data_IF_221753231869
#
_entry.id   IF_221753231869
#
_cell.length_a   1.000
_cell.length_b   1.000
_cell.length_c   1.000
_cell.angle_alpha   90.00
_cell.angle_beta   90.00
_cell.angle_gamma   90.00
#
_symmetry.space_group_name_H-M   'P 1'
#
loop_
_entity.id
_entity.type
_entity.pdbx_description
1 polymer ?
#
# COMPACT_ATOMS: atom_id res chain seq x y z
N UNK A 1 -0.75 2.92 -6.41
CA UNK A 1 0.69 3.29 -6.00
C UNK A 1 1.04 2.62 -4.94
N UNK A 2 2.46 1.54 -4.77
CA UNK A 2 2.81 1.28 -3.46
C UNK A 2 3.61 2.33 -2.83
N UNK A 3 3.48 2.43 -1.15
CA UNK A 3 4.39 3.15 -0.65
C UNK A 3 4.53 2.68 0.57
N UNK A 4 6.33 2.92 1.18
CA UNK A 4 6.55 2.26 2.59
C UNK A 4 6.17 2.80 3.32
N UNK A 5 5.71 2.33 4.74
CA UNK A 5 5.63 2.38 6.10
C UNK A 5 6.74 2.15 7.43
N UNK A 6 7.89 2.66 7.52
CA UNK A 6 8.63 2.54 8.45
C UNK A 6 8.32 3.94 8.68
N UNK A 7 8.99 4.37 10.15
CA UNK A 7 9.18 5.42 10.35
C UNK A 7 9.21 6.86 9.98
N UNK A 8 8.93 7.76 9.60
CA UNK A 8 9.30 8.98 8.65
C UNK A 8 10.77 9.29 8.69
N UNK A 9 11.31 9.60 9.90
CA UNK A 9 12.74 9.43 9.54
C UNK A 9 13.67 9.01 8.49
N UNK A 10 12.98 7.53 8.08
CA UNK A 10 13.66 6.32 7.28
C UNK A 10 13.46 6.65 6.50
N UNK A 11 12.05 6.38 5.58
CA UNK A 11 11.19 6.08 4.54
C UNK A 11 10.62 7.40 4.09
N UNK A 12 10.07 8.32 5.04
CA UNK A 12 9.03 9.47 4.75
C UNK A 12 9.53 9.73 3.42
N UNK A 13 10.49 9.90 3.00
CA UNK A 13 11.47 10.76 1.80
C UNK A 13 10.29 9.93 0.47
N UNK A 14 10.68 8.52 0.28
CA UNK A 14 9.81 8.07 -0.24
C UNK A 14 8.83 7.63 -0.33
N UNK A 15 8.10 7.36 1.00
CA UNK A 15 6.04 8.02 0.69
C UNK A 15 6.08 8.94 0.28
N UNK A 16 6.77 10.20 0.49
CA UNK A 16 5.92 11.41 0.39
C UNK A 16 6.55 11.25 -1.70
N UNK A 17 7.56 10.40 -1.65
CA UNK A 17 7.28 10.55 -3.35
C UNK A 17 6.67 10.28 -4.18
N UNK A 18 6.07 9.20 -3.31
CA UNK A 18 4.62 8.59 -3.82
C UNK A 18 3.94 9.28 -4.03
N UNK A 19 3.38 9.78 -2.98
CA UNK A 19 2.11 10.84 -2.68
C UNK A 19 2.13 12.04 -3.40
N UNK A 20 3.70 12.51 -4.28
CA UNK A 20 3.68 13.79 -5.08
C UNK A 20 3.43 13.40 -6.24
N UNK A 21 3.49 12.48 -6.62
CA UNK A 21 2.96 11.81 -8.07
C UNK A 21 1.47 11.87 -8.35
N UNK A 22 0.77 12.13 -7.50
CA UNK A 22 -0.73 12.94 -7.28
C UNK A 22 -0.98 14.10 -7.53
N UNK A 23 -1.89 14.64 -8.24
CA UNK A 23 -2.16 15.91 -8.08
C UNK A 23 -2.87 16.82 -6.77
N UNK A 24 -2.45 17.35 -6.76
CA UNK A 24 -2.75 18.12 -4.90
C UNK A 24 -4.02 18.65 -5.11
N UNK A 25 -4.93 18.73 -6.41
CA UNK A 25 -6.24 18.89 -6.48
C UNK A 25 -7.15 17.56 -6.54
N UNK A 26 -6.22 16.37 -6.05
CA UNK A 26 -7.27 15.55 -6.27
C UNK A 26 -7.89 15.70 -4.80
N UNK A 27 -9.50 14.87 -4.87
CA UNK A 27 -10.62 15.40 -3.54
C UNK A 27 -11.53 14.11 -3.51
N UNK A 28 -10.76 13.17 -4.10
CA UNK A 28 -12.01 11.84 -4.28
C UNK A 28 -11.49 11.27 -2.59
N UNK A 29 -11.37 9.55 -2.90
CA UNK A 29 -10.92 8.98 -1.71
C UNK A 29 -9.89 8.01 -2.12
N UNK A 30 -8.94 7.88 -1.32
CA UNK A 30 -7.69 6.99 -1.38
C UNK A 30 -7.91 5.50 -0.30
N UNK A 31 -7.86 4.13 -0.97
CA UNK A 31 -8.02 3.03 -0.44
C UNK A 31 -6.98 2.77 -0.15
N UNK A 32 -6.40 2.52 1.28
CA UNK A 32 -4.85 1.93 1.61
C UNK A 32 -5.14 0.66 1.97
N UNK A 33 -4.59 -0.07 1.46
CA UNK A 33 -4.27 -1.23 1.86
C UNK A 33 -3.08 -1.84 2.26
N UNK A 34 -3.45 -2.11 3.35
CA UNK A 34 -1.81 -2.25 4.26
C UNK A 34 -1.62 -4.13 5.17
N UNK A 35 -0.72 -4.40 5.22
CA UNK A 35 -0.51 -5.56 5.34
C UNK A 35 -1.31 -6.07 7.22
N UNK A 36 -1.26 -7.01 7.76
CA UNK A 36 -1.45 -7.19 9.09
C UNK A 36 -0.29 -7.39 9.85
N UNK A 37 0.40 -6.93 10.76
CA UNK A 37 1.79 -7.65 11.34
C UNK A 37 1.40 -8.86 12.53
N UNK A 38 0.37 -7.94 13.04
CA UNK A 38 -0.39 -9.04 13.88
C UNK A 38 -1.43 -10.05 14.05
N UNK A 39 -1.21 -10.57 12.47
CA UNK A 39 -2.07 -11.68 11.96
C UNK A 39 -4.04 -11.63 12.49
N UNK A 40 -4.01 -10.23 12.01
CA UNK A 40 -5.50 -10.04 12.17
C UNK A 40 -6.27 -10.24 10.56
N UNK A 41 -7.47 -10.61 10.88
CA UNK A 41 -8.16 -10.43 9.61
C UNK A 41 -8.78 -9.59 8.47
N UNK A 42 -8.19 -10.02 7.29
CA UNK A 42 -9.19 -8.80 6.08
C UNK A 42 -10.39 -7.88 6.52
N UNK A 43 -10.26 -7.08 6.94
CA UNK A 43 -11.17 -5.79 7.66
C UNK A 43 -11.09 -4.45 7.01
N UNK A 44 -12.10 -3.80 7.15
CA UNK A 44 -12.24 -2.35 6.92
C UNK A 44 -12.51 -1.55 8.04
N UNK A 45 -12.13 0.01 7.97
CA UNK A 45 -12.60 0.96 9.24
C UNK A 45 -13.43 1.70 8.50
N UNK A 46 -14.23 2.11 9.21
CA UNK A 46 -15.31 2.95 8.85
C UNK A 46 -15.40 4.41 9.47
N UNK A 47 -14.81 4.70 10.63
CA UNK A 47 -14.92 5.66 11.63
C UNK A 47 -13.81 6.78 11.26
N UNK A 48 -13.94 7.88 11.26
CA UNK A 48 -13.04 8.77 10.97
C UNK A 48 -11.41 8.72 11.61
N UNK A 49 -10.75 8.89 10.76
CA UNK A 49 -9.09 8.28 11.80
C UNK A 49 -8.36 9.86 11.96
N UNK A 50 -8.22 10.35 13.31
CA UNK A 50 -6.95 11.19 13.96
C UNK A 50 -5.93 10.94 13.33
N UNK A 51 -5.25 12.31 13.29
CA UNK A 51 -4.02 12.53 13.02
C UNK A 51 -2.88 13.58 13.33
N UNK A 52 -2.09 13.78 13.78
CA UNK A 52 -1.52 15.09 13.97
C UNK A 52 -1.82 16.55 13.50
N UNK A 53 -1.96 16.20 12.57
CA UNK A 53 -2.66 17.30 11.31
C UNK A 53 -4.57 17.34 11.27
N UNK A 54 -4.72 16.50 12.38
CA UNK A 54 -6.10 16.48 11.96
C UNK A 54 -7.04 15.63 10.94
N UNK A 55 -8.26 15.50 11.61
CA UNK A 55 -8.99 14.24 11.11
C UNK A 55 -9.45 14.42 9.70
N UNK A 56 -9.09 12.81 9.55
CA UNK A 56 -9.80 12.30 7.83
C UNK A 56 -10.73 11.73 7.98
N UNK A 57 -11.80 11.57 6.93
CA UNK A 57 -13.20 11.28 7.18
C UNK A 57 -12.77 9.65 6.77
N UNK A 58 -13.77 9.26 6.79
CA UNK A 58 -13.37 7.77 6.05
C UNK A 58 -14.83 7.60 4.77
N UNK A 59 -14.40 6.95 3.89
CA UNK A 59 -15.56 6.50 2.88
C UNK A 59 -16.38 6.04 2.90
N UNK A 60 -17.50 5.78 4.28
CA UNK A 60 -18.23 5.80 4.68
C UNK A 60 -19.57 4.15 3.45
N UNK A 61 -20.03 5.53 2.23
CA UNK A 61 -20.47 5.03 1.28
C UNK A 61 -20.27 3.47 0.42
N UNK A 62 -18.39 4.37 0.28
CA UNK A 62 -17.76 3.03 -0.29
C UNK A 62 -17.60 2.16 0.48
N UNK A 63 -17.11 2.16 1.91
CA UNK A 63 -17.36 1.11 2.82
C UNK A 63 -18.01 0.14 3.08
N UNK A 64 -19.55 0.39 3.11
CA UNK A 64 -20.74 -0.31 2.94
C UNK A 64 -20.29 -0.98 1.78
N UNK A 65 -20.25 -0.79 0.70
CA UNK A 65 -20.14 -1.99 -0.41
C UNK A 65 -18.89 -2.96 -0.80
N UNK A 66 -18.14 -2.83 0.14
CA UNK A 66 -16.95 -3.42 0.37
C UNK A 66 -17.06 -5.08 1.23
N UNK A 67 -18.57 -5.07 1.62
CA UNK A 67 -18.99 -6.53 2.34
C UNK A 67 -17.57 -7.09 3.29
N UNK A 68 -16.61 -6.35 3.84
CA UNK A 68 -15.77 -6.65 4.97
C UNK A 68 -16.36 -6.82 5.64
N UNK A 69 -15.36 -7.24 6.87
CA UNK A 69 -15.55 -7.09 8.28
C UNK A 69 -15.60 -5.99 8.66
N UNK A 70 -16.08 -4.70 9.63
CA UNK A 70 -15.74 -3.56 10.29
C UNK A 70 -15.11 -3.80 11.23
N UNK A 71 -13.73 -3.68 11.83
CA UNK A 71 -12.84 -4.04 12.92
C UNK A 71 -11.86 -3.16 13.36
N UNK A 72 -12.32 -1.92 14.10
CA UNK A 72 -11.61 -0.50 14.49
C UNK A 72 -10.60 -1.19 15.75
N UNK A 73 -11.17 -2.29 16.45
CA UNK A 73 -9.76 -2.79 17.32
C UNK A 73 -8.80 -3.22 16.72
N UNK A 74 -8.67 -3.94 15.57
CA UNK A 74 -7.50 -4.54 14.88
C UNK A 74 -7.04 -3.72 14.22
N UNK A 75 -7.73 -3.08 13.83
CA UNK A 75 -6.96 -0.83 13.18
C UNK A 75 -6.16 -0.03 14.38
N UNK A 76 -6.57 0.02 15.00
CA UNK A 76 -5.82 0.17 16.28
C UNK A 76 -4.77 -0.23 16.67
N UNK A 77 -4.91 -1.59 15.99
CA UNK A 77 -3.19 -2.15 16.97
C UNK A 77 -2.21 -1.95 16.05
N UNK A 78 -2.39 -1.54 14.72
CA UNK A 78 -1.87 -2.05 13.18
C UNK A 78 -1.51 -0.36 12.90
N UNK A 79 0.27 0.14 12.17
CA UNK A 79 0.42 1.21 11.65
C UNK A 79 0.80 0.78 10.56
N UNK A 80 0.47 -0.21 9.55
CA UNK A 80 1.15 -0.10 8.20
C UNK A 80 -0.29 0.46 7.56
N UNK A 81 -1.62 1.08 7.70
CA UNK A 81 -1.96 1.88 7.02
C UNK A 81 -2.14 3.38 8.13
N UNK A 82 -1.74 3.64 9.30
CA UNK A 82 -1.25 5.19 9.58
C UNK A 82 -0.72 5.49 9.39
N UNK A 83 0.64 5.08 9.15
CA UNK A 83 1.61 6.42 8.65
C UNK A 83 1.40 6.75 7.15
N UNK A 84 0.60 6.33 6.38
CA UNK A 84 0.00 6.98 5.10
C UNK A 84 -0.92 7.96 5.35
N UNK A 85 -1.84 7.61 6.68
CA UNK A 85 -2.91 8.64 6.92
C UNK A 85 -2.42 10.39 6.83
N UNK A 86 -1.21 10.53 7.21
CA UNK A 86 -0.68 12.09 7.66
C UNK A 86 -0.36 13.00 6.15
N UNK A 87 0.22 11.86 5.37
CA UNK A 87 0.92 12.27 4.17
C UNK A 87 -0.79 12.88 3.21
N UNK A 88 -1.92 11.93 3.38
CA UNK A 88 -3.05 12.42 2.98
C UNK A 88 -3.87 13.61 3.65
N UNK A 89 -4.06 13.49 4.37
CA UNK A 89 -3.97 14.90 5.58
C UNK A 89 -3.57 16.37 5.21
N UNK A 90 -2.20 16.12 4.97
CA UNK A 90 -1.38 17.53 4.37
C UNK A 90 -1.31 17.68 3.30
N UNK A 91 -1.47 16.68 2.04
CA UNK A 91 -1.59 16.89 0.79
C UNK A 91 -2.71 17.44 0.38
N UNK A 92 -3.53 16.35 0.94
CA UNK A 92 -5.11 16.13 -0.14
C UNK A 92 -5.84 16.40 0.95
N UNK A 93 -5.97 17.77 1.61
CA UNK A 93 -6.89 18.33 2.93
C UNK A 93 -8.53 17.63 2.56
N UNK A 94 -9.05 17.66 1.64
CA UNK A 94 -10.37 17.51 0.99
C UNK A 94 -10.80 15.54 0.46
N UNK A 95 -9.62 15.37 0.87
CA UNK A 95 -9.84 13.77 0.16
C UNK A 95 -10.41 13.17 1.57
N UNK A 96 -11.37 11.95 1.22
CA UNK A 96 -11.68 10.82 2.28
C UNK A 96 -10.39 9.51 2.10
N UNK A 97 -10.42 8.48 3.22
CA UNK A 97 -9.79 6.77 2.98
C UNK A 97 -11.00 6.46 3.04
N UNK A 98 -10.07 4.92 2.92
CA UNK A 98 -11.26 3.81 2.24
C UNK A 98 -9.66 2.56 3.43
N UNK A 99 -9.95 2.89 4.50
CA UNK A 99 -8.81 1.53 5.44
C UNK A 99 -9.56 0.59 4.78
N UNK A 100 -8.37 -0.69 4.38
CA UNK A 100 -8.38 -1.74 4.28
C UNK A 100 -7.13 -2.44 5.30
N UNK A 101 -7.21 -3.28 6.27
CA UNK A 101 -6.42 -4.28 6.86
C UNK A 101 -6.27 -5.88 5.66
N UNK A 102 -5.43 -5.99 5.43
CA UNK A 102 -4.98 -7.00 4.57
C UNK A 102 -4.52 -8.41 6.08
N UNK A 103 -5.20 -9.54 5.78
CA UNK A 103 -4.67 -10.35 6.82
C UNK A 103 -3.61 -11.31 5.69
N UNK A 104 -4.22 -12.10 5.10
CA UNK A 104 -3.94 -13.10 4.20
C UNK A 104 -3.38 -12.41 3.07
N UNK A 105 -2.17 -13.34 2.33
CA UNK A 105 -1.81 -12.37 1.82
C UNK A 105 -1.21 -13.28 0.48
N UNK A 106 -1.46 -14.49 0.31
CA UNK A 106 -1.62 -15.41 -0.63
C UNK A 106 -2.05 -14.90 -2.36
N UNK A 107 -1.80 -15.55 -3.42
CA UNK A 107 -2.46 -14.72 -4.16
C UNK A 107 -3.80 -14.85 -4.31
N UNK A 108 -4.49 -15.82 -4.10
CA UNK A 108 -5.80 -15.97 -4.02
C UNK A 108 -6.37 -14.96 -3.26
N UNK A 109 -6.15 -14.73 -1.96
CA UNK A 109 -6.33 -13.87 -1.14
C UNK A 109 -6.66 -12.25 -1.68
N UNK A 110 -5.17 -11.84 -2.22
CA UNK A 110 -5.26 -11.06 -3.47
C UNK A 110 -5.79 -10.59 -4.31
N UNK A 111 -6.37 -11.83 -5.25
CA UNK A 111 -7.32 -11.68 -6.14
C UNK A 111 -9.16 -11.40 -5.67
N UNK A 112 -9.05 -12.00 -4.52
CA UNK A 112 -10.03 -11.87 -3.73
C UNK A 112 -10.80 -10.63 -3.65
N UNK A 113 -9.60 -9.89 -2.67
CA UNK A 113 -9.75 -8.39 -2.18
C UNK A 113 -9.77 -7.66 -3.16
N UNK A 114 -8.61 -7.60 -4.66
CA UNK A 114 -9.39 -6.82 -5.58
C UNK A 114 -10.27 -6.62 -6.23
N UNK A 115 -11.33 -8.04 -6.39
CA UNK A 115 -12.54 -8.43 -6.74
C UNK A 115 -13.23 -7.54 -5.96
N UNK A 116 -13.40 -7.57 -4.87
CA UNK A 116 -14.41 -6.99 -3.79
C UNK A 116 -14.08 -5.47 -3.67
N UNK A 117 -12.94 -5.01 -4.26
CA UNK A 117 -12.58 -3.09 -4.54
C UNK A 117 -13.18 -3.31 -5.65
N UNK A 118 -13.46 -3.70 -6.49
CA UNK A 118 -13.65 -3.39 -8.03
C UNK A 118 -14.95 -3.29 -7.97
N UNK A 119 -15.67 -4.74 -7.17
CA UNK A 119 -17.44 -4.39 -7.40
C UNK A 119 -17.71 -3.08 -6.41
N UNK A 120 -17.16 -2.94 -5.09
CA UNK A 120 -17.58 -1.91 -4.44
C UNK A 120 -17.78 -0.27 -5.38
N UNK A 121 -16.41 -0.41 -6.16
CA UNK A 121 -15.98 0.83 -6.80
C UNK A 121 -16.96 0.93 -8.02
N UNK A 122 -17.63 -0.45 -8.85
CA UNK A 122 -18.53 -0.35 -9.78
C UNK A 122 -20.05 -0.24 -9.32
N UNK A 123 -20.03 -0.59 -8.32
CA UNK A 123 -21.75 -0.59 -7.70
C UNK A 123 -21.69 0.80 -7.30
N UNK A 124 -21.07 1.51 -6.65
CA UNK A 124 -21.08 3.07 -6.20
C UNK A 124 -20.56 3.95 -7.73
N UNK A 125 -20.22 3.33 -8.94
CA UNK A 125 -20.32 4.06 -10.02
C UNK A 125 -18.62 5.25 -9.19
N UNK A 126 -17.93 4.93 -8.73
CA UNK A 126 -16.76 5.67 -8.16
C UNK A 126 -15.84 5.75 -9.56
N UNK A 127 -14.92 7.23 -9.87
CA UNK A 127 -13.94 7.13 -10.64
C UNK A 127 -13.06 7.86 -9.97
N UNK A 128 -13.53 8.44 -8.96
CA UNK A 128 -11.93 9.74 -8.19
C UNK A 128 -11.51 8.39 -7.22
N UNK A 129 -11.47 7.24 -7.29
CA UNK A 129 -10.16 6.61 -6.22
C UNK A 129 -8.85 6.69 -6.65
N UNK A 130 -7.74 6.52 -5.53
CA UNK A 130 -6.60 5.93 -6.02
C UNK A 130 -6.47 4.84 -4.44
N UNK A 131 -5.58 3.84 -5.28
CA UNK A 131 -5.55 2.77 -4.18
C UNK A 131 -3.68 2.69 -4.00
N UNK A 132 -3.45 2.96 -2.67
CA UNK A 132 -1.58 2.72 -1.91
C UNK A 132 -2.12 1.38 -1.53
N UNK A 133 -1.57 0.45 -2.21
CA UNK A 133 -0.89 -0.51 -1.41
C UNK A 133 0.33 0.36 -0.63
N UNK A 134 -0.09 -0.19 0.97
CA UNK A 134 1.07 -0.25 1.66
C UNK A 134 2.12 -1.59 2.09
N UNK A 135 3.86 -1.24 2.29
CA UNK A 135 4.51 -1.87 2.07
C UNK A 135 6.14 -1.63 2.07
N UNK A 136 7.10 -2.14 2.73
CA UNK A 136 8.35 -2.36 3.23
C UNK A 136 9.00 -3.50 2.42
N UNK A 137 10.01 -3.31 1.60
CA UNK A 137 10.27 -4.60 0.76
C UNK A 137 11.27 -5.88 1.70
N UNK A 138 12.45 -5.64 1.58
CA UNK A 138 13.53 -5.99 2.90
C UNK A 138 13.59 -6.00 3.91
N UNK A 139 13.55 -6.55 5.20
CA UNK A 139 14.23 -6.08 6.16
C UNK A 139 15.50 -7.08 6.86
N UNK A 140 15.89 -6.33 7.34
CA UNK A 140 17.10 -6.60 8.22
C UNK A 140 18.34 -7.90 7.56
N UNK A 141 18.54 -6.80 6.33
CA UNK A 141 19.67 -8.00 5.31
C UNK A 141 20.57 -6.93 5.04
N UNK A 142 22.04 -7.38 4.74
CA UNK A 142 23.15 -6.87 4.15
C UNK A 142 21.91 -5.62 3.43
N UNK A 143 23.22 -3.98 2.65
CA UNK A 143 22.60 -3.13 1.72
C UNK A 143 22.75 -4.12 0.33
N UNK A 144 23.87 -4.16 -0.15
CA UNK A 144 24.10 -5.17 -1.58
C UNK A 144 23.03 -6.37 -1.73
N UNK A 145 22.11 -7.12 -0.62
CA UNK A 145 21.19 -7.89 -0.54
C UNK A 145 20.02 -7.03 -0.77
N UNK A 146 20.00 -6.42 0.10
CA UNK A 146 18.57 -5.64 -0.36
C UNK A 146 18.51 -4.72 -1.47
N UNK A 147 19.21 -4.28 -1.71
CA UNK A 147 19.23 -3.46 -3.16
C UNK A 147 18.95 -4.84 -4.43
N UNK A 148 19.43 -5.44 -3.91
CA UNK A 148 19.68 -6.63 -5.43
C UNK A 148 18.53 -7.32 -5.44
N UNK A 149 17.89 -8.23 -4.44
CA UNK A 149 16.45 -8.67 -4.16
C UNK A 149 15.07 -7.67 -4.18
N UNK A 150 15.30 -6.58 -3.50
CA UNK A 150 14.16 -5.92 -3.74
C UNK A 150 13.76 -5.19 -5.33
N UNK A 151 14.92 -4.76 -6.05
CA UNK A 151 14.99 -4.99 -7.14
C UNK A 151 14.04 -5.59 -8.35
N UNK A 152 14.76 -6.89 -8.01
CA UNK A 152 14.43 -7.82 -8.95
C UNK A 152 12.97 -8.21 -8.82
N UNK A 153 12.91 -8.30 -7.59
CA UNK A 153 10.77 -8.31 -6.66
C UNK A 153 10.32 -7.50 -7.80
N UNK A 154 10.78 -6.11 -7.59
CA UNK A 154 10.08 -4.61 -8.08
C UNK A 154 9.68 -4.56 -9.57
N UNK A 155 11.13 -5.03 -10.56
CA UNK A 155 11.26 -5.22 -11.95
C UNK A 155 9.86 -6.16 -12.74
N UNK A 156 9.55 -7.05 -11.87
CA UNK A 156 8.21 -8.15 -12.32
C UNK A 156 6.82 -7.16 -12.07
N UNK A 157 6.69 -5.64 -11.62
CA UNK A 157 5.46 -5.17 -11.47
C UNK A 157 5.82 -4.21 -12.30
N UNK A 158 6.83 -3.74 -13.38
CA UNK A 158 6.65 -3.25 -14.60
C UNK A 158 5.39 -3.83 -15.71
N UNK A 159 5.19 -5.53 -15.87
CA UNK A 159 4.16 -5.55 -16.71
C UNK A 159 3.08 -6.14 -15.75
N UNK A 160 2.92 -5.77 -14.51
CA UNK A 160 1.66 -6.20 -13.58
C UNK A 160 1.68 -7.41 -13.49
N UNK A 161 2.66 -8.44 -13.22
CA UNK A 161 2.67 -9.92 -14.02
C UNK A 161 2.36 -10.41 -12.51
N UNK A 162 0.98 -10.65 -12.05
CA UNK A 162 1.56 -11.11 -10.16
C UNK A 162 1.69 -12.32 -10.24
N UNK A 163 1.95 -13.42 -11.16
CA UNK A 163 2.44 -14.74 -10.88
C UNK A 163 3.85 -14.37 -10.68
N UNK A 164 4.55 -13.64 -11.60
CA UNK A 164 5.60 -14.04 -11.40
C UNK A 164 6.37 -12.99 -10.12
N UNK A 165 5.59 -11.72 -9.69
CA UNK A 165 5.55 -11.28 -8.96
C UNK A 165 6.39 -12.17 -7.54
N UNK A 166 4.89 -12.88 -7.31
CA UNK A 166 4.85 -13.86 -6.19
C UNK A 166 6.27 -14.63 -5.91
N UNK A 167 6.44 -14.91 -7.43
CA UNK A 167 7.60 -16.28 -7.94
C UNK A 167 8.63 -15.37 -7.28
N UNK A 168 9.22 -14.48 -8.19
CA UNK A 168 10.58 -13.57 -7.41
C UNK A 168 10.32 -13.56 -5.96
N UNK A 169 9.44 -13.15 -5.23
CA UNK A 169 9.33 -12.86 -3.83
C UNK A 169 9.55 -14.53 -2.81
N UNK A 170 9.12 -15.21 -3.33
CA UNK A 170 9.45 -16.53 -3.21
C UNK A 170 11.08 -17.30 -3.13
N UNK A 171 11.30 -17.38 -4.22
CA UNK A 171 12.60 -17.20 -4.89
C UNK A 171 13.60 -16.89 -4.01
N UNK A 172 13.33 -15.64 -3.85
CA UNK A 172 15.07 -15.13 -3.33
C UNK A 172 14.22 -14.70 -1.39
N UNK A 173 13.08 -15.11 -1.38
CA UNK A 173 12.73 -15.72 0.16
C UNK A 173 12.37 -14.08 0.30
N UNK A 174 12.14 -13.28 -0.23
CA UNK A 174 12.06 -11.61 0.14
C UNK A 174 10.92 -11.43 1.60
N UNK A 175 11.37 -10.69 2.31
CA UNK A 175 10.84 -10.49 3.02
C UNK A 175 9.60 -9.20 3.58
N UNK A 176 9.46 -8.93 2.03
CA UNK A 176 8.29 -7.49 1.65
C UNK A 176 7.14 -7.84 2.47
N UNK A 177 6.70 -7.05 3.45
CA UNK A 177 5.77 -6.98 4.53
C UNK A 177 4.67 -7.02 3.57
N UNK A 178 4.37 -6.29 2.63
CA UNK A 178 2.54 -5.90 2.13
C UNK A 178 2.49 -6.63 0.65
N UNK A 179 3.55 -7.58 0.15
CA UNK A 179 3.22 -7.97 -1.13
C UNK A 179 2.16 -8.13 -1.48
N UNK A 180 1.06 -9.15 -1.16
CA UNK A 180 -0.55 -9.17 -1.00
C UNK A 180 -1.29 -7.68 -1.31
N UNK A 181 -0.80 -6.76 -0.35
CA UNK A 181 -1.35 -5.52 -1.10
C UNK A 181 -0.94 -5.01 -2.27
N UNK A 182 -0.07 -5.31 -2.49
CA UNK A 182 0.84 -4.58 -3.59
C UNK A 182 -0.38 -5.70 -5.01
N UNK A 183 -0.34 -6.69 -4.50
CA UNK A 183 -0.80 -7.78 -5.19
C UNK A 183 -1.70 -6.95 -5.58
N UNK A 184 -2.89 -7.15 -4.79
CA UNK A 184 -4.57 -6.55 -5.06
C UNK A 184 -4.50 -5.52 -5.75
N UNK A 185 -3.73 -4.11 -5.42
CA UNK A 185 -3.69 -3.48 -6.28
C UNK A 185 -3.33 -3.45 -7.55
N UNK A 186 -2.15 -3.73 -7.64
CA UNK A 186 -2.01 -4.10 -9.39
C UNK A 186 -2.89 -5.12 -9.96
N UNK A 187 -3.92 -6.16 -9.50
CA UNK A 187 -5.38 -6.87 -9.76
C UNK A 187 -6.27 -5.56 -10.12
N UNK A 188 -6.46 -5.30 -9.03
CA UNK A 188 -7.33 -3.62 -9.36
C UNK A 188 -7.19 -2.67 -10.30
N UNK A 189 -6.30 -2.39 -10.59
CA UNK A 189 -5.61 -1.25 -11.06
C UNK A 189 -5.56 -1.94 -12.70
N UNK A 190 -4.85 -3.19 -13.24
CA UNK A 190 -4.65 -3.78 -13.99
C UNK A 190 -5.82 -4.07 -14.72
N UNK A 191 -7.77 -4.73 -14.11
CA UNK A 191 -8.85 -4.36 -14.39
C UNK A 191 -9.32 -3.20 -15.05
N UNK A 192 -8.76 -1.65 -14.06
CA UNK A 192 -9.17 -0.61 -14.58
C UNK A 192 -8.21 0.06 -16.13
N UNK A 193 -7.54 -1.00 -16.28
CA UNK A 193 -6.72 -0.36 -17.63
C UNK A 193 -5.30 0.01 -17.53
N UNK A 194 -5.12 -0.29 -16.32
CA UNK A 194 -3.13 0.28 -16.00
C UNK A 194 -2.77 -0.93 -16.84
N UNK A 195 -1.28 -0.62 -17.09
CA UNK A 195 -0.66 -1.70 -18.14
C UNK A 195 0.97 -1.44 -17.59
N UNK A 196 1.34 -1.45 -16.43
CA UNK A 196 2.47 -0.71 -15.77
C UNK A 196 3.04 -0.65 -14.34
N UNK A 197 4.18 -0.86 -13.65
CA UNK A 197 4.59 -0.32 -12.69
C UNK A 197 5.89 0.50 -12.85
N UNK A 198 5.65 1.64 -12.64
CA UNK A 198 7.03 2.59 -12.55
C UNK A 198 7.99 2.72 -11.53
N UNK A 199 9.02 2.62 -10.94
CA UNK A 199 9.57 2.83 -9.70
C UNK A 199 10.04 4.15 -9.99
N UNK A 200 9.42 5.02 -8.78
CA UNK A 200 9.30 6.56 -8.81
C UNK A 200 10.91 6.66 -8.11
N UNK A 201 11.23 6.14 -6.42
CA UNK A 201 12.04 6.18 -5.65
C UNK A 201 12.17 4.94 -5.04
N UNK A 202 13.84 4.44 -4.74
CA UNK A 202 14.51 3.44 -3.97
C UNK A 202 15.20 3.87 -2.67
N UNK A 203 14.87 4.01 -1.51
CA UNK A 203 15.97 3.99 -0.85
C UNK A 203 15.98 2.78 0.23
N UNK A 204 16.87 3.14 0.83
CA UNK A 204 16.92 1.71 2.44
C UNK A 204 17.31 2.65 3.49
N UNK A 205 16.99 2.13 4.84
CA UNK A 205 17.40 2.86 6.24
C UNK A 205 18.43 3.28 6.32
N UNK A 206 19.45 2.29 5.79
CA UNK A 206 20.98 2.47 5.44
C UNK A 206 21.62 3.53 4.90
N UNK A 207 20.69 4.53 4.08
CA UNK A 207 20.58 5.74 3.65
C UNK A 207 20.58 6.84 4.29
N UNK A 208 19.72 6.55 5.25
CA UNK A 208 19.60 7.43 7.08
C UNK A 208 21.05 7.35 7.89
N UNK A 209 21.02 6.15 8.28
CA UNK A 209 21.41 5.91 9.43
C UNK A 209 23.07 5.47 9.27
N UNK A 210 23.26 4.93 7.93
CA UNK A 210 24.68 3.94 7.51
C UNK A 210 24.70 2.51 8.07
N UNK A 211 23.96 2.24 8.29
CA UNK A 211 23.89 0.98 8.84
C UNK A 211 24.26 -0.28 7.90
N UNK A 212 25.18 -1.58 8.36
CA UNK A 212 24.76 -2.26 7.14
C UNK A 212 24.25 -3.56 6.47
N UNK A 213 23.13 -3.59 7.53
CA UNK A 213 21.96 -4.38 7.64
C UNK A 213 20.34 -3.36 7.53
N UNK A 214 19.70 -3.83 6.45
CA UNK A 214 19.01 -2.43 6.21
C UNK A 214 17.20 -3.02 6.00
N UNK A 215 16.62 -1.94 5.97
CA UNK A 215 15.28 -2.44 5.25
C UNK A 215 15.04 -1.48 4.09
N UNK A 216 14.44 -2.37 2.93
CA UNK A 216 14.15 -1.40 1.70
C UNK A 216 12.91 -0.61 1.89
N UNK A 217 13.15 0.18 0.87
CA UNK A 217 12.06 1.04 0.37
C UNK A 217 11.73 1.61 -0.68
N UNK A 218 10.64 1.17 -1.05
CA UNK A 218 10.21 1.53 -2.59
C UNK A 218 9.03 2.38 -3.38
N UNK A 219 8.92 3.36 -3.61
CA UNK A 219 7.85 4.31 -3.96
C UNK A 219 7.42 3.65 -5.66
N UNK A 220 6.22 2.97 -6.03
CA UNK A 220 6.05 2.86 -7.23
C UNK A 220 4.57 3.38 -7.40
N UNK A 221 4.87 3.64 -8.79
CA UNK A 221 3.33 4.28 -9.44
C UNK A 221 2.93 3.46 -10.24
N UNK A 222 1.49 2.79 -10.29
CA UNK A 222 0.79 2.08 -11.30
C UNK A 222 -0.12 2.57 -12.45
N UNK A 223 0.02 2.44 -13.67
CA UNK A 223 -0.37 3.59 -14.58
C UNK A 223 -1.13 2.45 -15.78
#
# INVERSE_FOLDING_TARGET
MVAPHAGYPYSGDVAASAFAAFSVAFSGTFIIIGPSHHGFRTCTSQIPWETPLGIVDTDTDLGSALNLEVDEISHRDEHSIEVQIPFIKYRFPRARILPILMGDQDVLSAERLAETVLDAVNEKEREDIRIVASSDFSHYVPLAKARGDDRYAIDALSTLDIPEFYRRIAERRLSACGYGPIAAMCIACRERGARGGHLIRYATSGDVTGDADVVGYGAIAVM
#
